data_IF_390709890046
#
_entry.id   IF_390709890046
#
_cell.length_a   1.000
_cell.length_b   1.000
_cell.length_c   1.000
_cell.angle_alpha   90.00
_cell.angle_beta   90.00
_cell.angle_gamma   90.00
#
_symmetry.space_group_name_H-M   'P 1'
#
loop_
_entity.id
_entity.type
_entity.pdbx_description
1 polymer ?
#
# COMPACT_ATOMS: atom_id res chain seq x y z
N UNK A 1 15.32 18.30 16.06
CA UNK A 1 14.95 17.17 16.95
C UNK A 1 14.99 15.87 15.53
N UNK A 2 15.58 14.83 16.03
CA UNK A 2 15.45 13.75 14.72
C UNK A 2 14.06 13.26 14.81
N UNK A 3 13.43 12.46 14.13
CA UNK A 3 12.26 11.85 14.03
C UNK A 3 12.54 10.45 14.20
N UNK A 4 11.28 9.84 14.96
CA UNK A 4 11.21 8.59 15.95
C UNK A 4 11.33 7.96 14.36
N UNK A 5 12.37 6.65 13.89
CA UNK A 5 12.05 5.92 13.20
C UNK A 5 11.12 5.16 13.32
N UNK A 6 10.57 4.90 11.66
CA UNK A 6 9.18 4.16 11.70
C UNK A 6 9.45 2.84 10.70
N UNK A 7 8.39 1.74 10.67
CA UNK A 7 8.44 0.33 10.15
C UNK A 7 7.35 0.22 9.36
N UNK A 8 7.38 -0.06 8.44
CA UNK A 8 6.01 -0.01 7.56
C UNK A 8 6.13 -1.44 6.26
N UNK A 9 5.73 -2.81 7.09
CA UNK A 9 5.94 -4.12 6.88
C UNK A 9 5.04 -3.90 4.86
N UNK A 10 5.48 -4.14 4.10
CA UNK A 10 4.93 -4.29 2.47
C UNK A 10 4.49 -5.82 3.16
N UNK A 11 3.03 -5.44 2.15
CA UNK A 11 1.96 -6.45 1.97
C UNK A 11 2.44 -7.28 0.73
N UNK A 12 3.39 -7.22 0.25
CA UNK A 12 3.36 -8.16 -0.76
C UNK A 12 4.08 -9.33 -0.61
N UNK A 13 4.97 -9.41 0.69
CA UNK A 13 5.68 -10.76 1.14
C UNK A 13 4.59 -11.45 2.06
N UNK A 14 3.32 -10.91 2.28
CA UNK A 14 2.28 -11.62 2.94
C UNK A 14 1.73 -12.75 2.82
N UNK A 15 0.87 -14.15 3.44
CA UNK A 15 0.34 -15.09 2.84
C UNK A 15 -1.35 -14.37 2.38
N UNK A 16 -1.42 -14.10 0.98
CA UNK A 16 -2.46 -13.47 0.63
C UNK A 16 -3.54 -14.18 0.79
N UNK A 17 -3.41 -15.77 0.77
CA UNK A 17 -4.59 -16.60 0.77
C UNK A 17 -5.19 -16.68 2.81
N UNK A 18 -4.44 -15.41 3.65
CA UNK A 18 -4.45 -15.25 4.71
C UNK A 18 -4.74 -13.62 4.99
N UNK A 19 -4.51 -12.38 4.25
CA UNK A 19 -4.39 -11.28 4.85
C UNK A 19 -4.76 -10.67 6.16
N UNK A 20 -6.08 -11.48 6.66
CA UNK A 20 -6.34 -10.69 7.99
C UNK A 20 -5.53 -11.39 9.10
N UNK A 21 -5.06 -12.68 8.82
CA UNK A 21 -4.00 -13.05 9.88
C UNK A 21 -2.35 -11.99 9.91
N UNK A 22 -1.92 -11.83 8.79
CA UNK A 22 -0.69 -10.94 8.24
C UNK A 22 -1.11 -9.79 8.67
N UNK A 23 -1.64 -9.15 8.67
CA UNK A 23 -2.72 -7.70 9.01
C UNK A 23 -2.51 -7.72 11.19
N UNK A 24 -2.99 -8.88 11.69
CA UNK A 24 -3.09 -8.97 12.91
C UNK A 24 -1.17 -9.16 13.42
N UNK A 25 -0.65 -10.18 12.35
CA UNK A 25 0.80 -10.04 13.33
C UNK A 25 1.74 -8.89 13.21
N UNK A 26 1.31 -7.97 12.28
CA UNK A 26 2.02 -6.34 12.17
C UNK A 26 0.94 -5.40 12.99
N UNK A 27 -0.27 -5.45 13.76
CA UNK A 27 -0.62 -4.36 14.61
C UNK A 27 0.03 -3.42 14.91
N UNK A 28 1.68 -3.51 15.26
CA UNK A 28 2.22 -2.82 16.23
C UNK A 28 2.92 -1.81 15.42
N UNK A 29 3.24 -2.21 13.94
CA UNK A 29 3.76 -1.37 13.00
C UNK A 29 3.54 0.37 13.26
N UNK A 30 4.03 0.96 11.90
CA UNK A 30 3.58 2.52 11.84
C UNK A 30 2.80 2.34 11.29
N UNK A 31 3.16 1.34 10.02
CA UNK A 31 2.02 1.69 8.78
C UNK A 31 2.06 0.25 8.25
N UNK A 32 1.08 0.40 7.05
CA UNK A 32 0.79 -0.59 6.31
C UNK A 32 1.69 -0.10 5.09
N UNK A 33 2.69 -1.05 4.36
CA UNK A 33 2.57 -0.25 2.85
C UNK A 33 2.69 -0.99 1.72
N UNK A 34 2.02 -0.52 0.54
CA UNK A 34 1.57 -1.01 -0.14
C UNK A 34 1.81 -1.06 -1.62
N UNK A 35 2.33 -1.67 -1.93
CA UNK A 35 3.25 -1.74 -3.54
C UNK A 35 2.17 -1.73 -4.61
N UNK A 36 1.67 -1.06 -5.68
CA UNK A 36 1.17 -1.15 -6.33
C UNK A 36 2.00 -1.06 -7.94
N UNK A 37 2.13 -2.02 -8.62
CA UNK A 37 2.86 -2.22 -9.56
C UNK A 37 1.61 -2.52 -10.87
N UNK A 38 1.91 -1.97 -11.86
CA UNK A 38 0.87 -1.95 -13.32
C UNK A 38 1.28 -3.19 -14.51
N UNK A 39 2.44 -3.44 -14.43
CA UNK A 39 3.03 -4.53 -15.41
C UNK A 39 3.76 -3.85 -16.59
N UNK A 40 3.42 -2.39 -16.78
CA UNK A 40 3.75 -1.26 -17.76
C UNK A 40 5.83 -0.41 -17.02
N UNK A 41 5.46 0.28 -15.79
CA UNK A 41 6.55 0.32 -15.35
C UNK A 41 7.66 -0.28 -14.17
N UNK A 42 6.85 -1.67 -14.45
CA UNK A 42 7.32 -2.83 -13.57
C UNK A 42 7.08 -4.02 -14.22
N UNK A 43 7.85 -5.04 -14.44
CA UNK A 43 7.74 -6.47 -14.95
C UNK A 43 6.75 -7.21 -14.14
N UNK A 44 5.80 -7.08 -13.28
CA UNK A 44 5.29 -7.18 -12.27
C UNK A 44 3.80 -6.95 -12.09
N UNK A 45 2.60 -7.02 -11.74
CA UNK A 45 1.59 -7.03 -11.72
C UNK A 45 1.15 -7.03 -9.69
N UNK A 46 0.60 -6.40 -9.36
CA UNK A 46 -0.03 -6.65 -7.63
C UNK A 46 -1.27 -6.74 -7.70
N UNK A 47 -1.62 -5.32 -7.02
CA UNK A 47 -2.90 -5.05 -6.59
C UNK A 47 -3.98 -3.69 -6.76
N UNK A 48 -4.81 -3.91 -6.85
CA UNK A 48 -5.23 -2.54 -6.98
C UNK A 48 -6.45 -1.39 -5.58
N UNK A 49 -7.12 -0.32 -6.05
CA UNK A 49 -8.25 -0.48 -5.39
C UNK A 49 -8.80 -0.72 -4.17
N UNK A 50 -9.69 -1.88 -4.94
CA UNK A 50 -10.45 -2.79 -4.20
C UNK A 50 -9.87 -3.97 -2.72
N UNK A 51 -8.55 -4.51 -3.04
CA UNK A 51 -8.00 -4.79 -1.98
C UNK A 51 -7.69 -3.76 -1.15
N UNK A 52 -7.32 -2.56 -1.08
CA UNK A 52 -7.07 -1.79 -0.14
C UNK A 52 -8.32 -1.39 0.03
N UNK A 53 -9.45 -0.82 -0.29
CA UNK A 53 -10.80 -1.04 0.53
C UNK A 53 -10.96 -1.90 1.53
N UNK A 54 -11.02 -2.99 1.02
CA UNK A 54 -11.18 -4.39 1.64
C UNK A 54 -10.10 -4.03 3.00
N UNK A 55 -9.22 -4.05 2.76
CA UNK A 55 -8.18 -4.19 4.03
C UNK A 55 -8.25 -2.76 5.27
N UNK A 56 -9.19 -1.45 4.84
CA UNK A 56 -8.89 -0.96 5.60
C UNK A 56 -10.09 -0.96 6.60
N UNK A 57 -11.05 -1.29 6.33
CA UNK A 57 -11.66 -2.27 7.53
C UNK A 57 -11.24 -3.46 8.83
N UNK A 58 -10.18 -4.10 8.34
CA UNK A 58 -9.24 -4.90 8.95
C UNK A 58 -8.20 -4.51 9.88
N UNK A 59 -7.35 -3.22 9.54
CA UNK A 59 -6.29 -2.40 10.40
C UNK A 59 -6.83 -1.38 10.53
N UNK A 60 -6.43 -1.21 11.86
CA UNK A 60 -6.07 0.33 12.27
C UNK A 60 -4.69 1.16 11.81
N UNK A 61 -3.77 0.31 11.19
CA UNK A 61 -2.78 1.06 10.75
C UNK A 61 -3.01 2.03 9.80
N UNK A 62 -2.31 2.86 9.32
CA UNK A 62 -2.18 4.19 8.09
C UNK A 62 -1.46 3.22 7.02
N UNK A 63 -2.12 3.49 6.11
CA UNK A 63 -1.48 3.23 4.50
C UNK A 63 -1.26 3.71 3.50
N UNK A 64 -0.20 3.31 3.39
CA UNK A 64 1.23 3.99 2.32
C UNK A 64 1.22 3.10 1.35
N UNK A 65 0.57 3.63 -0.04
CA UNK A 65 0.76 3.33 -1.31
C UNK A 65 1.79 3.69 -1.99
N UNK A 66 2.42 3.12 -2.63
CA UNK A 66 3.88 3.24 -3.63
C UNK A 66 3.28 2.98 -5.26
N UNK A 67 2.83 3.89 -5.51
CA UNK A 67 2.42 3.75 -7.18
C UNK A 67 3.55 3.55 -8.24
N UNK A 68 4.39 2.86 -8.59
CA UNK A 68 5.45 2.07 -9.65
C UNK A 68 4.31 1.61 -10.85
N UNK A 69 3.92 3.01 -11.52
CA UNK A 69 2.59 3.14 -12.07
C UNK A 69 3.24 3.89 -13.55
N UNK A 70 2.91 3.63 -15.08
CA UNK A 70 3.10 4.58 -15.60
C UNK A 70 2.17 6.03 -15.86
N UNK A 71 0.45 6.24 -15.26
CA UNK A 71 -0.11 6.91 -14.87
C UNK A 71 -0.80 6.73 -13.49
N UNK A 72 0.29 7.46 -12.61
CA UNK A 72 -0.16 7.58 -11.42
C UNK A 72 -1.78 8.64 -10.99
N UNK A 73 -1.20 9.98 -12.28
CA UNK A 73 -2.66 10.82 -11.66
C UNK A 73 -3.93 10.40 -11.81
N UNK A 74 -4.56 9.61 -12.82
CA UNK A 74 -5.29 8.75 -13.13
C UNK A 74 -5.68 7.26 -11.70
N UNK A 75 -4.47 7.34 -11.01
CA UNK A 75 -5.24 6.50 -9.68
C UNK A 75 -4.94 7.04 -8.43
N UNK A 76 -4.16 8.16 -8.13
CA UNK A 76 -4.55 8.86 -7.25
C UNK A 76 -6.02 8.82 -6.38
N UNK A 77 -6.90 9.37 -7.12
CA UNK A 77 -8.15 9.47 -6.43
C UNK A 77 -8.56 8.63 -5.97
N UNK A 78 -8.83 7.23 -6.74
CA UNK A 78 -9.17 6.01 -6.19
C UNK A 78 -8.29 5.16 -5.42
N UNK A 79 -7.13 5.58 -5.40
CA UNK A 79 -6.23 5.22 -3.67
C UNK A 79 -6.72 6.20 -2.54
N UNK A 80 -7.07 7.26 -2.71
CA UNK A 80 -7.56 8.54 -1.95
C UNK A 80 -8.71 7.78 -1.10
N UNK A 81 -9.82 6.97 -2.12
CA UNK A 81 -11.38 6.76 -2.06
C UNK A 81 -10.98 5.44 -0.96
N UNK A 82 -9.80 4.64 -1.17
CA UNK A 82 -9.79 3.20 -0.78
C UNK A 82 -9.46 3.23 0.37
N UNK A 83 -9.21 4.78 0.95
CA UNK A 83 -8.06 4.91 2.59
C UNK A 83 -6.99 5.12 2.65
N UNK A 84 -6.46 5.47 1.51
CA UNK A 84 -4.42 5.51 1.55
C UNK A 84 -4.79 7.10 2.50
N UNK A 85 -3.92 6.81 3.13
CA UNK A 85 -3.00 8.00 4.16
C UNK A 85 -1.70 8.69 3.20
N UNK A 86 -0.56 7.92 2.62
CA UNK A 86 0.09 8.40 2.14
C UNK A 86 0.05 7.63 0.94
N UNK A 87 0.49 8.81 -0.30
CA UNK A 87 0.53 8.15 -1.43
C UNK A 87 2.33 8.92 -2.16
N UNK A 88 2.92 7.67 -2.57
CA UNK A 88 4.19 7.81 -3.00
C UNK A 88 3.79 7.79 -4.94
N UNK A 89 4.94 8.25 -5.51
CA UNK A 89 4.83 8.29 -7.29
C UNK A 89 6.34 8.44 -7.10
N UNK A 90 6.48 7.77 -8.28
CA UNK A 90 7.70 7.93 -8.97
C UNK A 90 7.69 9.63 -9.76
N UNK A 91 9.47 10.39 -9.80
CA UNK A 91 9.68 10.96 -10.33
C UNK A 91 10.01 11.30 -12.51
N UNK A 92 10.18 9.37 -12.16
CA UNK A 92 10.20 9.01 -13.23
C UNK A 92 9.48 8.93 -14.17
N UNK A 93 7.94 8.97 -13.97
CA UNK A 93 7.05 8.64 -14.61
C UNK A 93 6.42 9.41 -15.45
#
# INVERSE_FOLDING_TARGET
MKRPIQVAPSILDADFANLQGELEKIATADWLHLDIMDGHFVPNLSFGPPLVKNLRGKTKLPMDAHLMVDNPEALIPLFVEAGVEMITVHLET
#
